data_IF_315649766463
#
_entry.id   IF_315649766463
#
_cell.length_a   1.000
_cell.length_b   1.000
_cell.length_c   1.000
_cell.angle_alpha   90.00
_cell.angle_beta   90.00
_cell.angle_gamma   90.00
#
_symmetry.space_group_name_H-M   'P 1'
#
loop_
_entity.id
_entity.type
_entity.pdbx_description
1 polymer ?
#
# COMPACT_ATOMS: atom_id res chain seq x y z
N UNK A 1 -30.62 -37.26 -35.02
CA UNK A 1 -29.72 -37.25 -33.96
C UNK A 1 -29.45 -35.78 -33.74
N UNK A 2 -29.50 -35.34 -32.10
CA UNK A 2 -29.36 -33.98 -31.74
C UNK A 2 -27.91 -33.88 -32.19
N UNK A 3 -27.65 -32.54 -31.77
CA UNK A 3 -26.38 -31.67 -31.26
C UNK A 3 -26.13 -31.00 -32.75
N UNK A 4 -26.60 -29.61 -32.57
CA UNK A 4 -25.77 -28.36 -32.94
C UNK A 4 -26.64 -27.10 -32.04
N UNK A 5 -26.20 -27.06 -31.16
CA UNK A 5 -25.72 -25.89 -30.23
C UNK A 5 -24.74 -25.45 -28.78
N UNK A 6 -23.55 -25.48 -29.41
CA UNK A 6 -22.12 -25.31 -28.19
C UNK A 6 -21.40 -24.37 -28.74
N UNK A 7 -21.16 -24.13 -30.15
CA UNK A 7 -20.06 -23.54 -30.76
C UNK A 7 -19.89 -21.97 -31.40
N UNK A 8 -21.52 -21.08 -31.22
CA UNK A 8 -21.36 -19.80 -31.57
C UNK A 8 -21.14 -19.07 -30.65
N UNK A 9 -21.07 -19.33 -29.14
CA UNK A 9 -20.97 -18.36 -27.69
C UNK A 9 -19.31 -18.06 -27.37
N UNK A 10 -18.76 -18.80 -28.42
CA UNK A 10 -17.11 -18.60 -27.96
C UNK A 10 -16.41 -18.10 -28.64
N UNK A 11 -16.60 -17.86 -29.79
CA UNK A 11 -16.47 -16.54 -31.00
C UNK A 11 -16.40 -15.19 -30.56
N UNK A 12 -17.56 -14.81 -30.50
CA UNK A 12 -18.35 -13.39 -29.71
C UNK A 12 -17.28 -12.92 -28.63
N UNK A 13 -16.70 -13.82 -28.00
CA UNK A 13 -15.85 -13.07 -26.77
C UNK A 13 -14.29 -12.85 -27.25
N UNK A 14 -13.93 -13.82 -28.43
CA UNK A 14 -12.61 -13.51 -28.25
C UNK A 14 -12.27 -12.04 -29.28
N UNK A 15 -13.51 -11.88 -29.84
CA UNK A 15 -13.40 -10.51 -31.27
C UNK A 15 -13.80 -9.06 -30.15
N UNK A 16 -14.00 -8.92 -29.07
CA UNK A 16 -13.75 -8.00 -28.09
C UNK A 16 -12.85 -7.46 -27.57
N UNK A 17 -11.62 -8.42 -27.64
CA UNK A 17 -10.25 -7.55 -27.17
C UNK A 17 -9.50 -7.30 -27.73
N UNK A 18 -9.28 -7.51 -28.90
CA UNK A 18 -8.90 -6.81 -30.18
C UNK A 18 -8.69 -5.47 -30.83
N UNK A 19 -10.05 -4.86 -30.62
CA UNK A 19 -10.93 -3.43 -31.14
C UNK A 19 -10.11 -2.33 -30.21
N UNK A 20 -9.71 -2.88 -28.22
CA UNK A 20 -9.53 -1.25 -27.85
C UNK A 20 -8.47 -0.91 -28.28
N UNK A 21 -7.09 -1.36 -28.78
CA UNK A 21 -5.99 -0.64 -29.11
C UNK A 21 -6.11 0.62 -30.68
N UNK A 22 -6.81 0.31 -31.00
CA UNK A 22 -7.35 2.00 -32.09
C UNK A 22 -8.06 2.62 -31.60
N UNK A 23 -7.51 3.71 -30.84
CA UNK A 23 -7.66 4.74 -30.73
C UNK A 23 -6.41 6.20 -30.48
N UNK A 24 -6.61 6.97 -31.86
CA UNK A 24 -5.70 7.98 -32.03
C UNK A 24 -4.45 7.58 -31.93
N UNK A 25 -3.66 7.66 -33.52
CA UNK A 25 -3.13 8.60 -34.00
C UNK A 25 -3.29 8.19 -35.21
N UNK A 26 -3.28 9.54 -36.39
CA UNK A 26 -3.58 9.41 -38.06
C UNK A 26 -2.09 9.01 -38.47
N UNK A 27 -1.50 7.58 -38.40
CA UNK A 27 -0.98 7.58 -39.51
C UNK A 27 -0.17 7.84 -40.34
N UNK A 28 0.22 8.70 -40.69
CA UNK A 28 0.73 8.57 -42.13
C UNK A 28 1.71 7.30 -43.18
N UNK A 29 1.92 6.38 -42.05
CA UNK A 29 2.57 5.17 -42.86
C UNK A 29 1.42 3.75 -42.74
N UNK A 30 1.75 2.96 -43.88
CA UNK A 30 0.25 2.61 -43.89
C UNK A 30 0.78 1.10 -42.58
N UNK A 31 -0.32 0.17 -42.36
CA UNK A 31 -0.27 -0.63 -41.52
C UNK A 31 0.64 -1.76 -41.48
N UNK A 32 0.75 -1.84 -42.57
CA UNK A 32 2.04 -2.50 -43.13
C UNK A 32 3.25 -2.21 -42.54
N UNK A 33 3.36 -0.92 -43.05
CA UNK A 33 4.58 -0.58 -42.94
C UNK A 33 5.44 -0.08 -41.68
N UNK A 34 4.41 0.36 -40.60
CA UNK A 34 3.75 -0.08 -39.14
C UNK A 34 5.06 -0.77 -39.04
N UNK A 35 4.11 -2.33 -38.54
CA UNK A 35 4.20 -3.04 -38.99
C UNK A 35 5.45 -4.04 -39.05
N UNK A 36 6.22 -3.67 -40.13
CA UNK A 36 7.74 -3.61 -40.50
C UNK A 36 8.53 -3.14 -39.80
N UNK A 37 8.38 -1.95 -39.69
CA UNK A 37 9.36 -0.99 -38.79
C UNK A 37 9.59 -0.96 -37.09
N UNK A 38 8.09 -1.55 -36.85
CA UNK A 38 7.99 -1.86 -35.07
C UNK A 38 8.79 -3.39 -35.08
N UNK A 39 9.05 -4.26 -36.26
CA UNK A 39 9.77 -5.27 -36.28
C UNK A 39 11.31 -5.22 -36.38
N UNK A 40 11.46 -4.15 -37.32
CA UNK A 40 12.80 -4.12 -37.26
C UNK A 40 13.58 -3.17 -35.97
N UNK A 41 12.75 -2.71 -35.33
CA UNK A 41 13.68 -1.84 -34.16
C UNK A 41 13.46 -2.76 -32.51
N UNK A 42 12.06 -3.60 -32.75
CA UNK A 42 12.05 -4.95 -31.97
C UNK A 42 12.74 -5.75 -31.75
N UNK A 43 13.58 -6.08 -33.02
CA UNK A 43 14.58 -7.43 -33.22
C UNK A 43 16.06 -6.72 -33.27
N UNK A 44 17.03 -6.59 -32.44
CA UNK A 44 18.48 -5.80 -32.97
C UNK A 44 19.13 -7.10 -34.03
N UNK A 45 18.80 -6.91 -35.48
CA UNK A 45 19.68 -7.35 -36.45
C UNK A 45 20.94 -7.15 -36.56
N UNK A 46 21.73 -8.27 -36.09
CA UNK A 46 23.49 -7.86 -35.90
C UNK A 46 23.76 -8.52 -37.17
N UNK A 47 24.56 -8.28 -38.03
CA UNK A 47 25.33 -8.65 -38.99
C UNK A 47 26.79 -8.58 -38.90
N UNK A 48 27.58 -9.86 -39.15
CA UNK A 48 29.23 -9.25 -39.18
C UNK A 48 30.03 -10.22 -40.54
N UNK A 49 30.33 -9.43 -41.11
CA UNK A 49 31.33 -10.30 -42.87
C UNK A 49 29.90 -10.27 -43.56
N UNK A 50 28.55 -9.80 -44.18
CA UNK A 50 27.28 -10.59 -44.48
C UNK A 50 27.12 -11.57 -44.30
N UNK A 51 27.20 -12.26 -43.02
CA UNK A 51 26.47 -13.32 -42.19
C UNK A 51 25.82 -12.80 -41.39
N UNK A 52 24.20 -13.17 -41.26
CA UNK A 52 23.44 -13.06 -40.29
C UNK A 52 23.99 -14.26 -39.14
N UNK A 53 24.32 -12.66 -37.57
CA UNK A 53 24.86 -12.98 -36.32
C UNK A 53 23.23 -13.74 -35.88
N UNK A 54 22.86 -14.55 -35.46
CA UNK A 54 21.50 -15.01 -34.72
C UNK A 54 21.44 -14.56 -33.51
N UNK A 55 21.29 -13.56 -32.79
CA UNK A 55 21.37 -12.91 -31.10
C UNK A 55 21.12 -14.15 -30.58
N UNK A 56 22.39 -14.43 -29.81
CA UNK A 56 22.61 -15.56 -28.87
C UNK A 56 22.34 -14.59 -27.30
N UNK A 57 21.29 -14.68 -26.84
CA UNK A 57 21.21 -14.09 -25.58
C UNK A 57 22.63 -14.56 -24.75
N UNK A 58 23.07 -13.54 -24.10
CA UNK A 58 23.83 -13.62 -23.39
C UNK A 58 23.37 -14.04 -21.84
N UNK A 59 22.85 -15.10 -21.92
CA UNK A 59 21.87 -16.03 -20.72
C UNK A 59 23.07 -15.79 -19.34
N UNK A 60 24.18 -15.30 -19.14
CA UNK A 60 25.38 -15.07 -18.07
C UNK A 60 24.26 -13.40 -17.66
N UNK A 61 24.52 -12.55 -18.77
CA UNK A 61 23.98 -11.35 -18.44
C UNK A 61 22.26 -11.25 -18.21
N UNK A 62 21.97 -12.17 -18.61
CA UNK A 62 20.46 -12.14 -18.40
C UNK A 62 19.98 -12.68 -17.15
N UNK A 63 20.82 -13.25 -16.50
CA UNK A 63 20.65 -14.23 -15.47
C UNK A 63 20.84 -12.70 -14.13
N UNK A 64 21.70 -12.28 -14.55
CA UNK A 64 22.26 -11.06 -13.56
C UNK A 64 21.65 -9.70 -13.81
N UNK A 65 20.96 -10.13 -15.15
CA UNK A 65 20.20 -8.49 -15.19
C UNK A 65 18.92 -8.87 -14.63
N UNK A 66 18.07 -9.90 -15.04
CA UNK A 66 16.82 -10.13 -14.42
C UNK A 66 16.70 -10.77 -13.40
N UNK A 67 18.08 -11.28 -12.12
CA UNK A 67 17.81 -11.47 -11.19
C UNK A 67 18.32 -10.33 -10.24
N UNK A 68 18.88 -9.33 -10.82
CA UNK A 68 19.02 -7.81 -10.04
C UNK A 68 17.21 -6.95 -10.45
N UNK A 69 16.89 -6.91 -11.52
CA UNK A 69 15.52 -6.63 -11.50
C UNK A 69 14.74 -7.06 -10.57
N UNK A 70 14.33 -8.74 -10.76
CA UNK A 70 13.98 -9.52 -9.52
C UNK A 70 14.27 -8.69 -7.80
N UNK A 71 15.44 -8.82 -7.62
CA UNK A 71 15.56 -8.15 -6.46
C UNK A 71 14.51 -7.08 -6.27
N UNK A 72 15.12 -6.40 -7.27
CA UNK A 72 14.68 -4.69 -7.05
C UNK A 72 12.90 -4.34 -6.93
N UNK A 73 12.55 -5.53 -7.65
CA UNK A 73 11.01 -5.65 -7.65
C UNK A 73 10.51 -6.03 -6.03
N UNK A 74 11.09 -7.31 -5.68
CA UNK A 74 10.90 -7.70 -4.45
C UNK A 74 10.94 -7.20 -3.27
N UNK A 75 12.21 -6.28 -3.38
CA UNK A 75 12.07 -5.02 -1.95
C UNK A 75 11.19 -3.92 -2.42
N UNK A 76 10.71 -3.91 -3.57
CA UNK A 76 9.61 -2.68 -3.54
C UNK A 76 8.03 -3.30 -2.88
N UNK A 77 8.34 -4.66 -3.53
CA UNK A 77 6.88 -5.34 -3.11
C UNK A 77 6.88 -6.00 -1.46
N UNK A 78 7.88 -6.27 -0.67
CA UNK A 78 7.90 -5.95 0.73
C UNK A 78 7.89 -4.97 0.94
N UNK A 79 8.36 -3.74 0.80
CA UNK A 79 8.08 -2.42 1.66
C UNK A 79 6.77 -1.83 1.11
N UNK A 80 6.10 -2.29 0.36
CA UNK A 80 4.45 -1.83 -0.32
C UNK A 80 3.84 -2.91 0.56
N UNK A 81 3.92 -3.99 0.89
CA UNK A 81 3.21 -5.19 1.49
C UNK A 81 3.19 -4.80 3.12
N UNK A 82 4.54 -4.65 3.23
CA UNK A 82 4.79 -4.19 5.12
C UNK A 82 3.80 -2.89 5.28
N UNK A 83 3.93 -2.04 4.46
CA UNK A 83 2.70 -0.83 5.05
C UNK A 83 1.42 -0.95 4.68
N UNK A 84 1.39 -1.42 3.60
CA UNK A 84 -0.14 -1.90 3.04
C UNK A 84 -0.35 -2.99 4.65
N UNK A 85 -0.04 -3.85 4.92
CA UNK A 85 -0.35 -4.86 6.02
C UNK A 85 -0.41 -3.98 7.52
N UNK A 86 0.22 -2.87 7.41
CA UNK A 86 -0.07 -2.16 8.63
C UNK A 86 -1.18 -0.89 8.64
N UNK A 87 -1.42 -0.54 7.51
CA UNK A 87 -2.69 0.05 6.92
C UNK A 87 -3.98 -0.38 7.44
N UNK A 88 -4.07 -1.87 7.01
CA UNK A 88 -4.78 -2.72 6.94
C UNK A 88 -5.10 -2.95 8.19
N UNK A 89 -4.08 -3.30 8.78
CA UNK A 89 -4.54 -3.85 10.69
C UNK A 89 -4.46 -2.44 11.47
N UNK A 90 -4.10 -1.08 11.05
CA UNK A 90 -4.21 0.07 11.32
C UNK A 90 -5.92 -0.06 12.23
N UNK A 91 -6.20 0.60 13.56
CA UNK A 91 -7.42 0.99 14.06
C UNK A 91 -7.02 1.92 15.34
N UNK A 92 -8.15 2.10 15.53
CA UNK A 92 -8.40 3.94 16.20
C UNK A 92 -9.67 3.28 17.66
N UNK A 93 -9.54 3.82 19.02
CA UNK A 93 -10.29 4.11 19.69
C UNK A 93 -11.05 5.64 19.35
N UNK A 94 -10.70 6.54 18.75
CA UNK A 94 -11.84 7.88 18.66
C UNK A 94 -12.50 7.21 17.72
N UNK A 95 -13.98 7.33 18.15
CA UNK A 95 -15.14 7.61 16.67
C UNK A 95 -15.23 7.86 15.50
N UNK A 96 -14.45 9.13 16.03
CA UNK A 96 -14.46 9.73 14.47
C UNK A 96 -13.19 9.48 14.01
N UNK A 97 -12.28 9.12 14.26
CA UNK A 97 -11.22 8.37 13.67
C UNK A 97 -11.49 7.40 13.00
N UNK A 98 -12.00 6.27 13.86
CA UNK A 98 -13.02 5.17 12.71
C UNK A 98 -13.34 5.69 11.99
N UNK A 99 -14.19 6.22 11.91
CA UNK A 99 -14.96 6.83 10.96
C UNK A 99 -14.08 7.10 9.52
N UNK A 100 -13.21 8.38 9.85
CA UNK A 100 -12.19 8.65 9.02
C UNK A 100 -11.64 7.41 8.36
N UNK A 101 -11.15 6.59 8.77
CA UNK A 101 -10.07 5.92 8.54
C UNK A 101 -11.12 4.61 7.73
N UNK A 102 -12.13 4.48 7.92
CA UNK A 102 -12.99 3.47 6.94
C UNK A 102 -13.35 4.30 5.87
N UNK A 103 -13.60 5.64 5.89
CA UNK A 103 -13.96 6.74 4.27
C UNK A 103 -12.31 6.18 3.42
N UNK A 104 -11.56 6.68 4.74
CA UNK A 104 -10.13 6.65 3.37
C UNK A 104 -9.89 5.18 2.83
N UNK A 105 -9.99 4.29 3.62
CA UNK A 105 -10.48 3.03 2.88
C UNK A 105 -10.89 2.63 1.95
N UNK A 106 -12.29 2.72 2.09
CA UNK A 106 -12.96 2.86 0.79
C UNK A 106 -13.02 3.96 -0.35
N UNK A 107 -12.09 5.26 0.01
CA UNK A 107 -12.26 5.83 -0.72
C UNK A 107 -10.89 5.61 -2.06
N UNK A 108 -9.98 4.55 -1.34
CA UNK A 108 -8.51 4.02 -2.35
C UNK A 108 -8.75 2.72 -2.41
N UNK A 109 -9.94 1.90 -2.04
CA UNK A 109 -9.69 0.38 -2.39
C UNK A 109 -9.41 0.34 -4.04
N UNK A 110 -10.15 0.55 -4.91
CA UNK A 110 -9.52 1.08 -6.15
C UNK A 110 -8.07 1.23 -6.41
N UNK A 111 -7.37 2.07 -5.85
CA UNK A 111 -6.02 2.08 -6.01
C UNK A 111 -5.37 0.96 -5.78
N UNK A 112 -5.41 0.62 -4.66
CA UNK A 112 -5.34 -1.00 -3.89
C UNK A 112 -5.08 -1.93 -4.71
N UNK A 113 -5.90 -2.03 -5.49
CA UNK A 113 -6.15 -3.22 -6.54
C UNK A 113 -5.43 -2.83 -7.57
N UNK A 114 -5.25 -2.34 -7.87
CA UNK A 114 -3.97 -1.47 -8.69
C UNK A 114 -2.67 -1.52 -8.63
N UNK A 115 -2.49 -1.63 -7.50
CA UNK A 115 -0.76 -1.95 -7.02
C UNK A 115 -0.20 -3.76 -7.43
N UNK A 116 -1.38 -4.50 -7.87
CA UNK A 116 -0.86 -5.56 -7.79
C UNK A 116 -0.08 -5.27 -9.51
N UNK A 117 -0.65 -5.21 -10.33
CA UNK A 117 0.02 -4.64 -11.86
C UNK A 117 1.03 -3.65 -12.06
N UNK A 118 1.30 -2.93 -10.98
CA UNK A 118 2.74 -1.98 -11.20
C UNK A 118 3.93 -2.40 -10.80
N UNK A 119 4.85 -1.83 -12.03
CA UNK A 119 5.83 -2.43 -11.22
C UNK A 119 6.76 -2.13 -10.37
N UNK A 120 7.04 -2.47 -9.73
CA UNK A 120 7.52 -2.43 -8.03
C UNK A 120 9.28 -2.35 -8.24
N UNK A 121 9.84 -2.24 -9.17
CA UNK A 121 11.08 -2.33 -9.36
C UNK A 121 11.24 -1.19 -9.76
N UNK A 122 10.75 -0.07 -9.62
CA UNK A 122 10.83 1.61 -9.92
C UNK A 122 10.20 2.19 -8.80
N UNK A 123 11.45 2.95 -8.06
CA UNK A 123 11.34 3.67 -7.10
C UNK A 123 9.88 4.58 -7.36
N UNK A 124 9.97 5.79 -8.41
CA UNK A 124 8.22 6.34 -8.65
C UNK A 124 7.22 5.42 -8.42
N UNK A 125 7.13 4.45 -9.06
CA UNK A 125 5.98 3.63 -8.37
C UNK A 125 5.41 2.98 -7.07
N UNK A 126 6.87 3.18 -6.74
CA UNK A 126 6.90 2.54 -4.99
C UNK A 126 6.75 4.05 -4.00
N UNK A 127 7.05 4.97 -4.31
CA UNK A 127 7.01 6.35 -3.81
C UNK A 127 5.29 6.53 -3.98
N UNK A 128 4.60 6.62 -5.36
CA UNK A 128 3.51 6.61 -4.98
C UNK A 128 2.31 6.19 -4.64
N UNK A 129 3.24 4.41 -4.42
CA UNK A 129 1.94 3.86 -3.48
C UNK A 129 2.05 4.12 -1.80
N UNK A 130 3.24 4.20 -1.68
CA UNK A 130 3.77 4.87 -0.33
C UNK A 130 2.74 6.23 0.09
N UNK A 131 2.66 7.39 -0.61
CA UNK A 131 1.91 8.75 -0.69
C UNK A 131 0.66 8.13 -0.49
N UNK A 132 -0.17 7.48 -1.30
CA UNK A 132 -1.58 6.95 -0.90
C UNK A 132 -1.84 6.21 0.20
N UNK A 133 -1.07 5.42 0.26
CA UNK A 133 -0.91 4.34 1.51
C UNK A 133 -0.88 5.40 3.07
N UNK A 134 0.00 6.24 2.96
CA UNK A 134 0.59 7.16 4.06
C UNK A 134 -0.20 8.02 4.11
N UNK A 135 -0.87 8.44 3.16
CA UNK A 135 -1.80 9.76 3.46
C UNK A 135 -3.02 10.04 4.54
N UNK A 136 -2.83 8.90 4.98
CA UNK A 136 -4.17 9.04 5.91
C UNK A 136 -3.31 9.53 7.54
N UNK A 137 -1.56 9.66 7.57
CA UNK A 137 -1.07 10.27 8.71
C UNK A 137 -1.01 11.93 7.93
N UNK A 138 -1.23 11.99 7.23
CA UNK A 138 -1.20 13.55 7.08
C UNK A 138 -2.41 14.22 8.37
N UNK A 139 -3.71 13.69 8.49
CA UNK A 139 -4.64 14.28 9.28
C UNK A 139 -4.20 14.31 10.86
N UNK A 140 -4.30 15.66 11.09
CA UNK A 140 -3.43 15.47 12.82
C UNK A 140 -4.42 14.94 13.60
N UNK A 141 -5.39 15.06 13.73
CA UNK A 141 -6.10 13.60 14.66
C UNK A 141 -5.69 12.54 14.29
N UNK A 142 -5.09 11.94 13.50
CA UNK A 142 -4.92 9.90 13.12
C UNK A 142 -3.21 10.82 14.17
N UNK A 143 -2.31 11.20 14.04
CA UNK A 143 -1.58 11.38 14.24
C UNK A 143 -1.46 11.58 16.52
N UNK A 144 -2.15 12.16 16.38
CA UNK A 144 -2.27 12.83 17.63
C UNK A 144 -2.93 11.56 18.54
N UNK A 145 -3.97 10.86 17.77
CA UNK A 145 -4.22 9.22 18.56
C UNK A 145 -3.01 8.70 18.68
N UNK A 146 -2.46 8.20 17.89
CA UNK A 146 -1.40 7.57 17.56
C UNK A 146 -0.49 7.77 18.88
N UNK A 147 0.23 8.78 18.77
CA UNK A 147 1.29 9.45 19.43
C UNK A 147 0.63 8.95 20.97
N UNK A 148 -0.44 9.41 21.11
CA UNK A 148 -1.15 9.47 22.45
C UNK A 148 -0.93 7.59 22.72
N UNK A 149 -1.69 6.70 22.01
CA UNK A 149 -1.36 5.75 22.45
C UNK A 149 -0.14 4.76 22.33
N UNK A 150 0.97 5.28 21.74
CA UNK A 150 1.89 4.89 21.44
C UNK A 150 2.58 5.32 23.22
N UNK A 151 2.45 6.60 23.64
CA UNK A 151 2.63 6.84 24.64
C UNK A 151 1.97 6.12 26.20
N UNK A 152 1.11 6.02 25.54
CA UNK A 152 -0.12 5.13 26.97
C UNK A 152 0.54 3.56 26.75
N UNK A 153 1.02 3.19 25.89
CA UNK A 153 1.52 1.63 25.82
C UNK A 153 2.30 1.44 26.14
N UNK A 154 3.63 2.75 26.03
CA UNK A 154 5.05 2.64 26.47
C UNK A 154 5.11 2.40 27.66
N UNK A 155 4.00 3.88 28.60
CA UNK A 155 3.88 3.57 29.90
C UNK A 155 3.52 2.39 30.71
N UNK A 156 2.04 1.66 29.86
CA UNK A 156 2.17 0.72 30.30
C UNK A 156 2.74 -0.66 30.58
N UNK A 157 3.70 -0.74 29.42
CA UNK A 157 4.94 -1.75 29.40
C UNK A 157 5.95 -1.73 30.52
N UNK A 158 6.25 0.00 30.99
CA UNK A 158 7.45 0.23 31.56
C UNK A 158 6.55 0.21 33.03
N UNK A 159 5.60 0.07 33.70
CA UNK A 159 5.05 -0.16 34.83
C UNK A 159 4.61 -1.91 35.10
N UNK A 160 4.65 -2.34 33.95
CA UNK A 160 3.88 -4.08 34.17
C UNK A 160 5.16 -4.46 34.30
N UNK A 161 6.66 -4.18 33.70
CA UNK A 161 7.72 -4.95 33.67
C UNK A 161 8.02 -4.46 35.54
N UNK A 162 7.75 -3.34 36.30
CA UNK A 162 8.15 -2.85 37.41
C UNK A 162 7.84 -3.83 38.35
N UNK A 163 6.22 -4.03 38.40
CA UNK A 163 5.16 -4.21 39.41
C UNK A 163 4.58 -5.35 38.54
N UNK A 164 4.89 -6.41 37.75
CA UNK A 164 3.90 -7.75 36.91
C UNK A 164 2.62 -8.12 37.61
N UNK A 165 2.44 -8.15 39.06
CA UNK A 165 1.89 -8.59 39.65
C UNK A 165 0.16 -7.22 40.20
N UNK A 166 0.72 -6.47 40.21
CA UNK A 166 0.06 -5.18 40.84
C UNK A 166 0.22 -3.96 40.08
N UNK A 167 0.57 -3.80 38.90
CA UNK A 167 0.66 -2.35 38.27
C UNK A 167 -0.64 -2.12 37.97
N UNK A 168 -1.91 -2.87 37.87
CA UNK A 168 -3.34 -2.37 37.62
C UNK A 168 -3.88 -1.92 38.68
N UNK A 169 -3.54 -2.48 39.98
CA UNK A 169 -3.99 -1.21 41.11
C UNK A 169 -2.97 -0.13 41.28
N UNK A 170 -1.89 0.17 40.31
CA UNK A 170 -1.55 1.80 40.37
C UNK A 170 -2.65 2.60 39.74
N UNK A 171 -1.89 4.12 40.50
CA UNK A 171 -2.47 5.17 39.94
C UNK A 171 -2.40 5.78 38.64
N UNK A 172 -1.17 5.25 38.37
CA UNK A 172 -1.05 5.76 36.76
C UNK A 172 -1.40 4.70 35.61
N UNK A 173 -1.83 3.39 36.04
CA UNK A 173 -2.42 2.27 35.29
C UNK A 173 -4.03 2.99 35.06
N UNK A 174 -4.72 3.30 36.66
CA UNK A 174 -5.75 3.97 36.75
C UNK A 174 -5.86 5.22 35.70
N UNK A 175 -5.23 6.12 35.76
CA UNK A 175 -4.81 7.53 34.99
C UNK A 175 -4.97 7.44 33.61
N UNK A 176 -4.21 5.95 32.95
CA UNK A 176 -4.09 5.66 31.33
C UNK A 176 -5.74 5.37 31.15
N UNK A 177 -6.09 4.43 31.69
CA UNK A 177 -7.38 3.75 31.28
C UNK A 177 -8.60 4.61 31.38
N UNK A 178 -8.10 6.00 32.08
CA UNK A 178 -9.01 6.78 32.12
C UNK A 178 -9.23 7.91 31.05
N UNK A 179 -7.98 7.97 30.27
CA UNK A 179 -6.97 9.04 29.17
C UNK A 179 -7.94 7.79 28.06
N UNK A 180 -7.78 6.53 28.10
CA UNK A 180 -8.34 5.75 26.93
C UNK A 180 -9.83 5.77 26.51
N UNK A 181 -10.45 5.72 27.57
CA UNK A 181 -12.21 6.08 28.02
C UNK A 181 -12.21 7.38 27.51
N UNK A 182 -11.71 8.29 27.94
CA UNK A 182 -11.79 9.87 27.17
C UNK A 182 -11.79 10.22 25.83
N UNK A 183 -10.40 9.29 25.88
CA UNK A 183 -10.04 9.35 23.95
C UNK A 183 -11.41 8.78 22.92
N UNK A 184 -12.36 7.82 23.46
CA UNK A 184 -13.17 6.98 22.71
C UNK A 184 -14.38 8.16 22.23
N UNK A 185 -14.39 9.11 23.37
CA UNK A 185 -15.36 10.14 22.92
C UNK A 185 -15.38 11.44 23.14
N UNK A 186 -14.02 11.97 23.20
CA UNK A 186 -13.51 13.29 22.89
C UNK A 186 -13.29 13.65 21.25
N UNK A 187 -13.66 15.15 21.04
CA UNK A 187 -13.83 15.83 20.05
C UNK A 187 -12.14 16.02 18.95
N UNK A 188 -12.27 15.37 17.71
CA UNK A 188 -10.56 15.19 17.02
C UNK A 188 -9.89 16.76 17.83
N UNK A 189 -10.27 17.42 18.25
CA UNK A 189 -9.35 18.42 18.17
C UNK A 189 -8.79 18.54 19.79
N UNK A 190 -9.58 17.37 20.71
CA UNK A 190 -9.37 17.67 22.39
C UNK A 190 -8.27 16.43 22.27
N UNK A 191 -8.19 15.73 21.48
CA UNK A 191 -7.32 14.59 21.41
C UNK A 191 -5.59 14.83 21.80
N UNK A 192 -5.18 15.92 21.58
CA UNK A 192 -4.01 16.51 21.31
C UNK A 192 -3.54 17.14 23.38
N UNK A 193 -4.94 17.35 24.13
CA UNK A 193 -4.96 17.70 25.24
C UNK A 193 -5.03 16.87 26.12
N UNK A 194 -4.97 15.53 25.87
CA UNK A 194 -5.18 14.07 26.46
C UNK A 194 -3.57 13.71 26.89
N UNK A 195 -3.79 13.94 28.14
CA UNK A 195 -2.26 13.11 28.68
C UNK A 195 -2.45 12.37 30.14
N UNK A 196 -1.73 11.18 29.97
CA UNK A 196 -1.94 10.47 31.54
C UNK A 196 -1.13 11.20 32.68
N UNK A 197 -0.11 11.31 31.95
CA UNK A 197 0.49 12.28 33.21
C UNK A 197 0.00 13.39 34.26
N UNK A 198 -0.58 14.30 33.39
CA UNK A 198 -1.80 14.95 33.77
C UNK A 198 -2.92 14.38 34.47
N UNK A 199 -3.53 13.99 34.18
CA UNK A 199 -4.76 12.65 34.67
C UNK A 199 -4.47 12.34 35.63
N UNK A 200 -2.83 11.78 35.95
CA UNK A 200 -2.37 11.35 37.32
C UNK A 200 -2.27 12.48 38.40
N UNK A 201 -1.26 12.96 38.08
CA UNK A 201 -1.62 14.42 38.80
C UNK A 201 -2.65 14.71 39.79
N UNK A 202 -3.77 14.97 38.70
CA UNK A 202 -5.04 15.48 38.96
C UNK A 202 -5.73 14.17 39.91
N UNK A 203 -5.81 13.13 39.75
CA UNK A 203 -6.16 12.09 40.53
C UNK A 203 -5.38 11.95 42.00
N UNK A 204 -3.82 12.43 41.71
CA UNK A 204 -3.46 12.34 43.28
C UNK A 204 -3.79 14.04 44.03
N UNK A 205 -3.99 14.60 43.58
CA UNK A 205 -4.51 15.82 44.21
C UNK A 205 -6.03 15.94 44.54
N UNK A 206 -7.03 15.22 43.87
CA UNK A 206 -7.74 14.70 44.62
C UNK A 206 -8.39 13.48 46.40
N UNK A 207 -6.86 13.02 46.67
CA UNK A 207 -6.60 12.01 47.89
C UNK A 207 -6.27 12.83 48.94
N UNK A 208 -6.25 14.32 48.88
CA UNK A 208 -5.47 15.31 49.82
C UNK A 208 -7.04 16.06 49.98
#
# INVERSE_FOLDING_TARGET
>A
MKYIKINLILIIILSLTMNSIKAQSASFLSSERVSVLLIFFEYDYKFNNNSYEPYQPDYSYMQNVYGTMQARYDKGFDIIKTELYKYNKLKFINKTNIILLDQHKKANNTFYQSIKGADLSQSSNIQRCLEVICSIYEYDQIRSEIELIKRCNAELSRISIKDPDNFIYSLRYKAICKVLNELETCSSSEIKNLSWEQTELSMNQKKY
#
